data_IF_552298759965
#
_entry.id   IF_552298759965
#
_cell.length_a   1.000
_cell.length_b   1.000
_cell.length_c   1.000
_cell.angle_alpha   90.00
_cell.angle_beta   90.00
_cell.angle_gamma   90.00
#
_symmetry.space_group_name_H-M   'P 1'
#
loop_
_entity.id
_entity.type
_entity.pdbx_description
1 polymer ?
#
# COMPACT_ATOMS: atom_id res chain seq x y z
N UNK A 1 -0.23 29.88 -16.38
CA UNK A 1 -1.18 30.08 -15.08
C UNK A 1 -2.29 28.16 -15.84
N UNK A 2 -1.58 27.43 -14.97
CA UNK A 2 -2.23 25.64 -15.50
C UNK A 2 -2.53 25.33 -14.21
N UNK A 3 -3.94 24.97 -14.01
CA UNK A 3 -4.82 24.60 -13.05
C UNK A 3 -4.55 23.34 -13.45
N UNK A 4 -3.71 22.88 -11.96
CA UNK A 4 -3.68 21.01 -12.51
C UNK A 4 -4.88 20.26 -11.44
N UNK A 5 -6.05 20.11 -12.98
CA UNK A 5 -6.91 19.14 -12.62
C UNK A 5 -6.47 17.81 -11.42
N UNK A 6 -6.55 17.31 -10.61
CA UNK A 6 -6.39 16.26 -9.80
C UNK A 6 -6.98 15.61 -10.09
N UNK A 7 -6.91 14.29 -10.91
CA UNK A 7 -7.40 13.29 -11.21
C UNK A 7 -6.74 11.77 -10.54
N UNK A 8 -6.75 11.46 -9.21
CA UNK A 8 -6.46 10.37 -8.57
C UNK A 8 -7.61 10.17 -7.45
N UNK A 9 -7.85 8.86 -7.40
CA UNK A 9 -8.78 8.23 -6.73
C UNK A 9 -8.09 7.97 -5.27
N UNK A 10 -8.33 8.78 -4.07
CA UNK A 10 -9.29 9.44 -3.41
C UNK A 10 -9.85 10.58 -2.28
N UNK A 11 -10.58 10.94 -2.28
CA UNK A 11 -11.18 11.84 -1.41
C UNK A 11 -12.68 11.35 -0.56
N UNK A 12 -12.16 11.29 0.99
CA UNK A 12 -13.03 11.09 1.98
C UNK A 12 -12.40 11.96 2.79
N UNK A 13 -13.36 12.62 3.22
CA UNK A 13 -12.29 13.56 4.67
C UNK A 13 -13.77 13.10 5.27
N UNK A 14 -13.56 12.55 6.88
CA UNK A 14 -15.02 12.28 7.60
C UNK A 14 -14.77 12.88 9.08
N UNK A 15 -15.98 13.41 9.30
CA UNK A 15 -16.04 14.63 10.51
C UNK A 15 -17.00 13.35 10.88
N UNK A 16 -16.76 12.97 11.96
CA UNK A 16 -18.05 12.72 13.23
C UNK A 16 -18.10 13.33 14.57
N UNK A 17 -19.48 13.69 14.25
CA UNK A 17 -20.25 14.40 15.39
C UNK A 17 -21.12 13.60 16.23
N UNK A 18 -21.15 13.62 17.47
CA UNK A 18 -22.11 13.09 18.27
C UNK A 18 -23.28 14.13 18.63
N UNK A 19 -24.63 13.77 18.36
CA UNK A 19 -25.85 13.77 19.23
C UNK A 19 -26.29 14.07 20.18
N UNK A 20 -26.40 14.07 21.19
CA UNK A 20 -27.39 14.11 22.13
C UNK A 20 -28.42 14.72 22.01
N UNK A 21 -29.19 13.30 21.73
CA UNK A 21 -30.80 13.84 22.15
C UNK A 21 -31.03 12.56 23.59
N UNK A 22 -31.98 14.02 24.28
CA UNK A 22 -32.10 13.19 25.74
C UNK A 22 -33.64 12.42 25.51
N UNK A 23 -33.52 11.07 25.44
CA UNK A 23 -34.32 10.49 26.07
C UNK A 23 -34.37 8.92 26.27
N UNK A 24 -35.17 9.11 27.57
CA UNK A 24 -34.90 7.74 28.30
C UNK A 24 -35.91 6.72 27.66
N UNK A 25 -35.39 5.27 27.69
CA UNK A 25 -36.26 4.37 28.60
C UNK A 25 -35.31 3.03 28.39
N UNK A 26 -35.39 2.30 29.15
CA UNK A 26 -35.10 0.50 29.74
C UNK A 26 -34.16 -0.67 29.02
N UNK A 27 -33.55 -0.61 29.93
CA UNK A 27 -33.01 -2.05 30.35
C UNK A 27 -33.28 -3.26 29.42
N UNK A 28 -32.59 -4.03 28.71
CA UNK A 28 -32.68 -5.76 28.56
C UNK A 28 -31.15 -5.90 28.74
N UNK A 29 -30.68 -6.96 29.80
CA UNK A 29 -29.37 -7.44 29.96
C UNK A 29 -29.51 -8.86 28.96
N UNK A 30 -28.50 -8.94 27.78
CA UNK A 30 -28.14 -9.95 27.32
C UNK A 30 -26.51 -10.64 27.21
N UNK A 31 -26.07 -11.18 28.54
CA UNK A 31 -24.71 -12.02 28.04
C UNK A 31 -25.08 -12.97 27.18
N UNK A 32 -23.30 -12.76 26.14
CA UNK A 32 -23.07 -14.04 25.81
C UNK A 32 -21.31 -14.17 26.31
N UNK A 33 -21.48 -15.28 26.61
CA UNK A 33 -19.91 -15.72 27.25
C UNK A 33 -19.54 -16.64 26.26
N UNK A 34 -18.43 -16.69 25.37
CA UNK A 34 -17.78 -17.73 24.80
C UNK A 34 -16.61 -18.17 25.43
N UNK A 35 -16.23 -19.32 25.37
CA UNK A 35 -15.19 -20.75 25.76
C UNK A 35 -14.28 -20.50 24.83
N UNK A 36 -12.92 -20.84 25.30
CA UNK A 36 -11.74 -20.71 24.06
C UNK A 36 -11.57 -22.32 24.05
N UNK A 37 -11.20 -22.61 23.33
CA UNK A 37 -10.53 -23.87 22.71
C UNK A 37 -10.44 -23.56 20.54
N UNK A 38 -9.11 -23.93 20.26
CA UNK A 38 -7.95 -24.56 20.61
C UNK A 38 -6.88 -24.82 19.28
N UNK A 39 -5.51 -25.00 19.89
CA UNK A 39 -4.39 -24.68 19.89
C UNK A 39 -4.08 -26.02 18.96
N UNK A 40 -3.66 -25.74 17.62
CA UNK A 40 -2.96 -26.71 16.74
C UNK A 40 -1.76 -26.44 16.50
N UNK A 41 -0.40 -27.51 16.65
CA UNK A 41 0.83 -27.59 16.94
C UNK A 41 1.22 -28.24 15.30
N UNK A 42 2.24 -27.62 14.84
CA UNK A 42 2.21 -28.78 13.54
C UNK A 42 3.98 -29.13 14.22
N UNK A 43 4.45 -30.32 13.99
CA UNK A 43 6.25 -31.11 13.85
C UNK A 43 6.71 -30.64 12.96
N UNK A 44 8.14 -30.17 12.95
CA UNK A 44 8.68 -30.61 11.80
C UNK A 44 9.64 -32.00 11.51
N UNK A 45 10.25 -32.31 10.89
CA UNK A 45 10.93 -33.30 9.89
C UNK A 45 11.00 -33.22 8.23
N UNK A 46 12.16 -33.70 7.82
CA UNK A 46 12.98 -34.14 8.30
C UNK A 46 14.05 -33.78 6.95
N UNK A 47 14.98 -33.71 7.32
CA UNK A 47 16.26 -33.91 6.12
C UNK A 47 16.54 -34.92 5.50
N UNK A 48 17.00 -34.74 4.33
CA UNK A 48 17.43 -35.83 3.43
C UNK A 48 18.99 -35.79 2.61
N UNK A 49 19.51 -36.10 2.47
CA UNK A 49 21.19 -35.65 2.16
C UNK A 49 21.29 -36.62 0.59
N UNK A 50 21.66 -35.86 -0.15
CA UNK A 50 22.08 -35.89 -1.46
C UNK A 50 24.13 -36.95 -1.57
N UNK A 51 23.88 -37.73 -1.63
CA UNK A 51 24.74 -38.85 -2.32
C UNK A 51 25.60 -38.29 -3.69
N UNK A 52 26.84 -38.24 -4.01
CA UNK A 52 28.00 -37.76 -5.19
C UNK A 52 28.26 -39.25 -5.60
N UNK A 53 27.70 -39.58 -7.19
CA UNK A 53 28.33 -40.68 -7.43
C UNK A 53 29.28 -40.00 -9.20
N UNK A 54 30.79 -40.38 -8.47
CA UNK A 54 31.84 -40.03 -10.05
C UNK A 54 31.90 -41.09 -10.74
N UNK A 55 31.60 -41.09 -11.61
CA UNK A 55 32.33 -42.18 -12.38
C UNK A 55 33.07 -41.27 -13.94
N UNK A 56 34.06 -42.02 -13.98
CA UNK A 56 35.30 -41.41 -14.73
C UNK A 56 35.83 -42.81 -15.93
N UNK A 57 35.70 -41.93 -17.03
CA UNK A 57 36.54 -42.61 -17.98
C UNK A 57 37.30 -41.80 -19.19
N UNK A 58 38.33 -41.99 -19.52
CA UNK A 58 39.41 -41.68 -20.25
C UNK A 58 38.28 -41.41 -22.01
N UNK A 59 38.73 -40.67 -22.67
CA UNK A 59 39.06 -40.85 -24.00
C UNK A 59 39.36 -39.81 -24.75
N UNK A 60 40.75 -39.76 -24.97
CA UNK A 60 41.53 -38.73 -25.91
C UNK A 60 40.86 -38.34 -26.96
N UNK A 61 40.26 -36.97 -27.06
CA UNK A 61 39.77 -36.16 -28.29
C UNK A 61 40.42 -34.90 -28.44
N UNK A 62 40.65 -34.47 -29.49
CA UNK A 62 41.99 -33.54 -30.38
C UNK A 62 41.56 -32.55 -29.87
N UNK A 63 43.31 -31.89 -29.57
CA UNK A 63 43.76 -30.54 -28.57
C UNK A 63 42.63 -28.99 -29.50
N UNK A 64 42.63 -29.54 -30.73
CA UNK A 64 41.87 -28.31 -31.58
C UNK A 64 40.21 -28.68 -30.96
N UNK A 65 39.74 -29.14 -30.97
CA UNK A 65 38.18 -29.41 -30.84
C UNK A 65 37.91 -28.46 -29.74
N UNK A 66 39.03 -28.85 -28.27
CA UNK A 66 38.74 -28.35 -27.04
C UNK A 66 39.13 -27.14 -26.97
N UNK A 67 39.58 -26.12 -27.91
CA UNK A 67 39.83 -24.66 -28.18
C UNK A 67 38.72 -23.99 -28.77
N UNK A 68 37.91 -24.52 -29.31
CA UNK A 68 36.77 -24.23 -30.14
C UNK A 68 35.55 -24.63 -29.50
N UNK A 69 35.53 -25.75 -28.94
CA UNK A 69 34.70 -25.63 -27.89
C UNK A 69 34.51 -24.76 -26.66
N UNK A 70 35.77 -24.32 -26.40
CA UNK A 70 36.46 -22.91 -24.91
C UNK A 70 35.82 -21.83 -25.59
N UNK A 71 36.33 -21.58 -27.30
CA UNK A 71 35.35 -20.32 -27.92
C UNK A 71 34.07 -20.41 -27.79
N UNK A 72 32.71 -21.07 -28.14
CA UNK A 72 31.44 -21.19 -27.97
C UNK A 72 30.96 -21.62 -26.97
N UNK A 73 31.96 -21.77 -25.99
CA UNK A 73 31.22 -22.43 -24.28
C UNK A 73 31.81 -20.83 -23.63
N UNK A 74 32.79 -20.29 -23.49
CA UNK A 74 33.59 -18.76 -22.90
C UNK A 74 33.04 -18.00 -23.10
N UNK A 75 32.92 -17.75 -24.17
CA UNK A 75 32.14 -16.22 -24.42
C UNK A 75 30.59 -15.97 -24.14
N UNK A 76 30.24 -17.18 -24.70
CA UNK A 76 28.32 -17.14 -24.47
C UNK A 76 27.64 -17.67 -22.97
N UNK A 77 28.60 -18.39 -22.45
CA UNK A 77 28.39 -19.23 -20.53
C UNK A 77 28.41 -17.60 -20.19
N UNK A 78 29.07 -16.74 -20.06
CA UNK A 78 29.75 -15.30 -19.27
C UNK A 78 28.89 -14.27 -19.34
N UNK A 79 27.99 -13.99 -20.80
CA UNK A 79 27.33 -13.04 -21.36
C UNK A 79 25.88 -13.29 -21.26
N UNK A 80 25.45 -14.32 -20.59
CA UNK A 80 24.14 -15.04 -21.12
C UNK A 80 23.68 -14.78 -19.60
N UNK A 81 23.92 -13.64 -18.74
CA UNK A 81 23.36 -13.02 -17.82
C UNK A 81 21.47 -13.19 -17.78
N UNK A 82 20.81 -13.93 -17.62
CA UNK A 82 19.42 -13.98 -17.90
C UNK A 82 19.08 -12.93 -17.16
N UNK A 83 17.90 -12.01 -17.42
CA UNK A 83 17.44 -10.99 -16.80
C UNK A 83 16.20 -11.46 -16.28
N UNK A 84 16.40 -10.82 -15.24
CA UNK A 84 15.43 -11.33 -13.96
C UNK A 84 14.70 -10.47 -13.87
N UNK A 85 13.17 -10.72 -13.32
CA UNK A 85 12.38 -9.92 -12.98
C UNK A 85 12.36 -9.39 -11.32
N UNK A 86 12.32 -8.62 -10.79
CA UNK A 86 12.85 -7.98 -9.57
C UNK A 86 11.47 -7.40 -9.26
N UNK A 87 11.15 -7.48 -8.00
CA UNK A 87 10.60 -6.17 -6.93
C UNK A 87 11.43 -5.88 -5.86
N UNK A 88 11.05 -4.61 -5.64
CA UNK A 88 12.50 -4.23 -5.07
C UNK A 88 10.63 -3.04 -3.88
N UNK A 89 11.03 -3.02 -2.89
CA UNK A 89 9.85 -2.26 -2.23
C UNK A 89 9.36 -1.87 -0.81
N UNK A 90 8.80 -1.38 0.11
CA UNK A 90 8.21 -1.14 1.14
C UNK A 90 6.82 -1.57 1.75
N UNK A 91 6.25 -2.48 2.34
CA UNK A 91 5.64 -2.86 3.03
C UNK A 91 5.14 -2.46 3.97
N UNK A 92 3.90 -1.72 4.39
CA UNK A 92 3.13 -1.41 5.82
C UNK A 92 3.55 -2.94 7.16
N UNK A 93 3.70 -3.55 7.05
CA UNK A 93 4.20 -4.58 7.60
C UNK A 93 5.88 -4.41 7.59
N UNK A 94 6.72 -4.00 6.93
CA UNK A 94 7.68 -3.85 7.59
C UNK A 94 8.29 -2.22 7.66
N UNK A 95 7.35 -1.50 6.95
CA UNK A 95 7.70 0.05 7.37
C UNK A 95 7.24 1.04 7.49
N UNK A 96 7.81 2.09 8.77
CA UNK A 96 6.81 3.23 9.34
C UNK A 96 6.15 4.26 8.08
N UNK A 97 5.36 4.63 7.94
CA UNK A 97 4.87 5.22 7.59
C UNK A 97 5.94 6.52 7.24
N UNK A 98 6.35 7.53 7.81
CA UNK A 98 6.84 8.57 7.52
C UNK A 98 8.13 8.13 6.46
N UNK A 99 8.56 6.85 6.24
CA UNK A 99 9.28 6.59 5.51
C UNK A 99 9.12 6.03 3.92
N UNK A 100 7.62 5.36 4.13
CA UNK A 100 6.96 5.18 3.42
C UNK A 100 6.29 6.83 2.55
N UNK A 101 5.79 7.80 3.09
CA UNK A 101 5.60 9.06 2.22
C UNK A 101 6.42 9.56 1.75
N UNK A 102 7.80 9.67 2.35
CA UNK A 102 8.68 9.65 1.33
C UNK A 102 9.09 9.34 -0.17
N UNK A 103 8.72 8.00 -0.42
CA UNK A 103 8.82 6.61 -1.62
C UNK A 103 7.64 6.95 -2.28
N UNK A 104 5.98 7.66 -1.74
CA UNK A 104 4.90 7.57 -2.77
C UNK A 104 4.85 8.34 -4.03
N UNK A 105 5.08 7.96 -4.75
CA UNK A 105 5.13 8.59 -6.27
C UNK A 105 3.79 8.85 -6.63
N UNK A 106 3.28 10.12 -7.17
CA UNK A 106 1.92 10.53 -7.66
C UNK A 106 1.76 9.87 -9.05
N UNK A 107 0.17 9.52 -9.32
CA UNK A 107 0.60 8.75 -10.51
C UNK A 107 0.94 9.55 -11.71
N UNK A 108 0.69 10.76 -11.45
CA UNK A 108 1.16 11.69 -12.82
C UNK A 108 2.67 11.75 -12.54
N UNK A 109 3.60 11.19 -11.85
CA UNK A 109 5.18 11.39 -12.24
C UNK A 109 5.49 9.57 -12.52
N UNK A 110 4.45 8.65 -12.72
CA UNK A 110 4.68 7.66 -12.85
C UNK A 110 5.73 7.02 -14.37
N UNK A 111 4.92 8.02 -15.16
CA UNK A 111 6.12 7.85 -16.93
C UNK A 111 7.42 8.64 -16.42
N UNK A 112 7.63 9.45 -15.63
CA UNK A 112 9.36 10.19 -15.51
C UNK A 112 9.72 9.12 -14.52
N UNK A 113 9.33 8.10 -13.83
CA UNK A 113 10.42 7.59 -12.98
C UNK A 113 10.51 6.36 -13.50
N UNK A 114 9.39 5.81 -14.50
CA UNK A 114 9.79 4.52 -15.06
C UNK A 114 10.92 4.85 -16.02
N UNK A 115 11.19 6.45 -16.63
CA UNK A 115 12.01 6.84 -18.06
C UNK A 115 13.25 6.89 -17.14
N UNK A 116 13.27 7.33 -15.68
CA UNK A 116 14.61 7.48 -14.51
C UNK A 116 14.79 5.65 -14.53
N UNK A 117 14.55 5.02 -14.11
CA UNK A 117 14.41 3.65 -13.66
C UNK A 117 15.24 2.81 -14.87
N UNK A 118 14.73 3.14 -15.98
CA UNK A 118 15.10 2.50 -17.05
C UNK A 118 16.53 3.60 -18.14
N UNK A 119 16.97 3.97 -17.58
CA UNK A 119 18.15 4.68 -17.62
C UNK A 119 19.31 4.36 -17.06
N UNK A 120 19.14 3.24 -15.90
CA UNK A 120 20.17 2.90 -14.82
C UNK A 120 20.53 1.93 -15.97
N UNK A 121 22.25 1.77 -15.83
CA UNK A 121 22.86 0.62 -16.81
C UNK A 121 22.08 -0.52 -16.87
N UNK A 122 22.13 -1.66 -15.68
CA UNK A 122 21.67 -2.81 -15.48
C UNK A 122 19.86 -2.95 -15.46
N UNK A 123 18.51 -1.88 -15.44
CA UNK A 123 17.18 -1.71 -15.83
C UNK A 123 17.24 -1.72 -16.67
N UNK A 124 15.83 -3.01 -17.76
CA UNK A 124 15.93 -2.44 -18.86
C UNK A 124 13.97 -2.44 -19.15
N UNK A 125 13.27 -2.66 -18.46
CA UNK A 125 12.27 -2.45 -17.92
C UNK A 125 11.17 -1.93 -16.72
N UNK A 126 10.65 -1.47 -16.02
CA UNK A 126 10.41 -0.90 -14.89
C UNK A 126 8.62 -0.45 -14.66
N UNK A 127 8.34 -0.59 -13.75
CA UNK A 127 6.96 -0.38 -13.38
C UNK A 127 6.80 -0.16 -12.00
N UNK A 128 5.78 1.15 -12.31
CA UNK A 128 5.75 1.43 -10.34
C UNK A 128 4.36 1.16 -9.59
N UNK A 129 4.18 0.16 -8.58
CA UNK A 129 2.86 0.13 -7.61
C UNK A 129 3.00 0.90 -6.54
N UNK A 130 2.59 2.64 -6.82
CA UNK A 130 2.82 3.14 -5.28
C UNK A 130 0.97 3.37 -5.07
N UNK A 131 1.34 2.61 -3.64
CA UNK A 131 -0.19 2.77 -3.33
C UNK A 131 -0.20 3.37 -1.50
N UNK A 132 -1.33 3.22 -0.98
CA UNK A 132 -0.87 4.06 0.98
C UNK A 132 -0.26 3.67 1.55
N UNK A 133 -0.69 1.91 1.44
CA UNK A 133 0.25 0.39 1.99
C UNK A 133 1.26 -0.07 1.54
N UNK A 134 1.85 0.32 0.80
CA UNK A 134 2.86 -0.19 -0.24
C UNK A 134 3.57 0.91 -1.51
N UNK A 135 4.98 1.00 -1.46
CA UNK A 135 5.88 1.09 -2.65
C UNK A 135 6.42 0.28 -2.92
N UNK A 136 6.29 -0.14 -4.40
CA UNK A 136 7.02 -1.42 -4.79
C UNK A 136 7.33 -1.26 -6.30
N UNK A 137 8.64 -1.48 -6.87
CA UNK A 137 9.15 -1.49 -7.88
C UNK A 137 9.42 -2.61 -8.38
N UNK A 138 8.91 -2.88 -9.59
CA UNK A 138 8.72 -4.22 -10.20
C UNK A 138 10.23 -3.87 -11.53
N UNK A 139 11.25 -4.68 -11.79
CA UNK A 139 12.34 -4.00 -12.83
C UNK A 139 12.48 -5.57 -13.60
N UNK A 140 12.55 -5.20 -14.68
CA UNK A 140 13.85 -6.46 -15.46
C UNK A 140 14.74 -5.96 -15.17
N UNK A 141 16.01 -6.24 -14.61
CA UNK A 141 17.15 -6.48 -14.30
C UNK A 141 18.16 -7.19 -15.38
N UNK A 142 19.33 -6.81 -16.06
CA UNK A 142 19.90 -7.96 -16.45
C UNK A 142 21.23 -8.37 -15.71
N UNK A 143 21.37 -7.89 -14.18
CA UNK A 143 21.82 -8.91 -13.30
C UNK A 143 21.26 -8.28 -12.09
N UNK A 144 21.01 -9.75 -11.13
CA UNK A 144 20.51 -9.39 -9.96
C UNK A 144 20.91 -8.20 -8.69
N UNK A 145 22.35 -8.67 -8.76
CA UNK A 145 22.93 -7.69 -7.68
C UNK A 145 23.14 -6.66 -8.32
N UNK A 146 23.30 -6.27 -9.23
CA UNK A 146 23.32 -4.79 -10.28
C UNK A 146 22.66 -3.87 -9.97
N UNK A 147 21.48 -4.84 -10.18
CA UNK A 147 19.95 -4.13 -10.91
C UNK A 147 19.47 -4.01 -9.21
N UNK A 148 19.50 -4.44 -7.86
CA UNK A 148 19.49 -4.43 -7.35
C UNK A 148 19.99 -3.00 -6.39
N UNK A 149 21.19 -2.65 -6.38
CA UNK A 149 21.90 -1.63 -6.01
C UNK A 149 21.28 -0.61 -6.40
N UNK A 150 21.52 -0.61 -7.98
CA UNK A 150 20.75 0.58 -8.59
C UNK A 150 19.62 1.14 -8.24
N UNK A 151 18.66 0.37 -8.12
CA UNK A 151 17.42 0.68 -7.76
C UNK A 151 17.13 1.05 -5.93
N UNK A 152 18.09 0.42 -5.10
CA UNK A 152 18.16 0.34 -3.57
C UNK A 152 18.91 2.79 -3.93
N UNK A 153 19.76 2.52 -4.93
CA UNK A 153 20.75 3.99 -4.71
C UNK A 153 19.24 4.76 -5.68
N UNK A 154 18.82 4.54 -6.44
CA UNK A 154 17.68 5.45 -6.74
C UNK A 154 16.64 5.74 -5.62
N UNK A 155 16.14 4.88 -5.45
CA UNK A 155 14.89 4.94 -4.11
C UNK A 155 15.27 5.95 -2.90
N UNK A 156 16.51 5.33 -2.95
CA UNK A 156 17.55 6.73 -1.88
C UNK A 156 17.58 7.89 -2.14
N UNK A 157 17.87 8.27 -3.30
CA UNK A 157 18.10 9.64 -3.79
C UNK A 157 17.03 10.20 -4.20
N UNK A 158 15.68 9.71 -4.89
CA UNK A 158 14.26 10.08 -4.56
C UNK A 158 13.58 10.55 -3.56
N UNK A 159 13.74 9.68 -2.46
CA UNK A 159 13.27 10.28 -0.81
C UNK A 159 13.66 10.74 -0.41
N UNK A 160 16.09 10.70 -0.17
CA UNK A 160 16.01 11.29 0.33
C UNK A 160 16.94 10.56 1.65
N UNK A 161 16.67 9.56 1.82
CA UNK A 161 16.47 8.47 2.87
C UNK A 161 17.68 7.96 2.29
N UNK A 162 18.77 7.51 3.33
CA UNK A 162 20.31 6.88 2.84
C UNK A 162 19.82 5.19 2.74
N UNK A 163 20.51 4.87 1.80
CA UNK A 163 20.36 3.35 1.20
C UNK A 163 20.77 2.64 2.28
N UNK A 164 21.65 2.76 2.86
CA UNK A 164 21.51 2.01 4.53
C UNK A 164 21.02 2.10 5.33
N UNK A 165 19.52 2.40 5.59
CA UNK A 165 18.30 3.21 6.44
C UNK A 165 17.59 2.07 5.39
N UNK A 166 17.40 2.45 4.43
CA UNK A 166 16.22 1.75 3.49
C UNK A 166 16.26 0.48 3.60
N UNK A 167 17.82 -0.43 3.46
CA UNK A 167 17.96 -1.90 3.49
C UNK A 167 17.29 -2.36 4.49
N UNK A 168 16.63 -1.69 5.87
CA UNK A 168 16.67 -2.38 6.50
C UNK A 168 14.82 -2.87 7.08
N UNK A 169 14.09 -1.92 5.96
CA UNK A 169 12.96 -2.12 5.69
C UNK A 169 12.66 -2.89 4.10
N UNK A 170 13.47 -2.60 3.33
CA UNK A 170 12.93 -3.81 2.14
C UNK A 170 12.71 -4.56 1.96
N UNK A 171 12.16 -4.84 1.12
CA UNK A 171 11.69 -6.64 1.25
C UNK A 171 12.44 -6.56 -0.56
N UNK A 172 12.72 -7.88 -0.81
CA UNK A 172 12.77 -7.74 -2.27
C UNK A 172 12.88 -9.80 -2.74
N UNK A 173 12.51 -9.54 -3.92
CA UNK A 173 11.83 -11.39 -4.19
C UNK A 173 12.50 -10.96 -6.33
N UNK A 174 12.37 -12.37 -6.21
CA UNK A 174 12.71 -13.01 -7.60
C UNK A 174 12.18 -13.48 -8.16
N UNK A 175 11.85 -12.94 -9.85
CA UNK A 175 11.55 -14.54 -11.24
C UNK A 175 10.12 -14.56 -10.43
N UNK A 176 10.26 -15.74 -10.31
CA UNK A 176 9.08 -16.47 -9.30
C UNK A 176 8.31 -16.25 -8.58
N UNK A 177 8.99 -15.57 -7.06
CA UNK A 177 8.77 -14.67 -6.53
C UNK A 177 7.88 -13.66 -6.29
N UNK A 178 8.61 -12.85 -7.15
CA UNK A 178 8.17 -11.40 -7.67
C UNK A 178 6.58 -11.72 -8.20
N UNK A 179 6.43 -12.72 -9.04
CA UNK A 179 5.39 -12.94 -9.88
C UNK A 179 4.12 -13.38 -8.75
N UNK A 180 4.29 -14.27 -8.17
CA UNK A 180 3.57 -14.73 -6.96
C UNK A 180 3.14 -13.83 -6.23
N UNK A 181 3.97 -12.75 -5.95
CA UNK A 181 3.70 -11.37 -4.81
C UNK A 181 2.82 -10.37 -5.79
N UNK A 182 3.14 -10.11 -6.83
CA UNK A 182 1.97 -9.37 -7.56
C UNK A 182 1.23 -10.43 -7.80
N UNK A 183 0.89 -11.47 -7.83
CA UNK A 183 -0.12 -11.93 -7.73
C UNK A 183 -1.76 -12.36 -6.42
N UNK A 184 -0.80 -12.16 -5.38
CA UNK A 184 -1.23 -12.35 -3.75
C UNK A 184 -1.65 -10.67 -3.86
N UNK A 185 -0.98 -9.74 -3.80
CA UNK A 185 -1.56 -8.06 -4.13
C UNK A 185 -2.35 -7.97 -4.86
N UNK A 186 -2.50 -8.40 -6.14
CA UNK A 186 -3.79 -8.15 -6.95
C UNK A 186 -5.02 -8.70 -6.72
N UNK A 187 -4.53 -10.52 -6.26
CA UNK A 187 -5.69 -11.00 -5.28
C UNK A 187 -6.60 -10.52 -3.91
N UNK A 188 -5.64 -9.07 -3.41
CA UNK A 188 -6.04 -8.68 -2.26
C UNK A 188 -5.33 -9.65 -0.76
N UNK A 189 -5.06 -10.64 -1.13
CA UNK A 189 -4.63 -11.60 0.18
C UNK A 189 -3.40 -10.87 0.37
N UNK A 190 -2.59 -9.78 0.58
CA UNK A 190 -1.60 -8.75 1.33
C UNK A 190 -2.34 -7.59 0.88
N UNK A 191 -3.11 -7.54 2.10
CA UNK A 191 -4.12 -5.93 2.36
C UNK A 191 -3.94 -5.76 3.45
N UNK A 192 -4.36 -4.72 4.38
CA UNK A 192 -4.72 -4.37 5.30
C UNK A 192 -6.36 -5.01 5.56
N UNK A 193 -6.77 -4.95 5.17
CA UNK A 193 -8.28 -5.49 4.90
C UNK A 193 -8.60 -6.67 3.30
N UNK A 194 -8.43 -7.59 3.65
CA UNK A 194 -8.59 -9.38 2.89
C UNK A 194 -9.61 -8.61 2.36
N UNK A 195 -9.67 -8.91 0.42
CA UNK A 195 -10.60 -8.98 -0.52
C UNK A 195 -11.00 -7.67 -0.92
N UNK A 196 -10.20 -6.50 -0.23
CA UNK A 196 -10.49 -5.21 -0.82
C UNK A 196 -10.14 -4.80 -2.39
N UNK A 197 -11.29 -4.41 -3.00
CA UNK A 197 -11.39 -4.18 -4.34
C UNK A 197 -10.34 -3.03 -4.93
N UNK A 198 -9.82 -2.31 -3.79
CA UNK A 198 -9.01 -0.82 -4.49
C UNK A 198 -7.69 -1.55 -5.34
N UNK A 199 -6.92 -2.74 -4.46
CA UNK A 199 -5.69 -2.76 -4.86
C UNK A 199 -5.90 -3.14 -6.68
N UNK A 200 -7.11 -3.72 -6.81
CA UNK A 200 -6.69 -4.67 -8.35
C UNK A 200 -7.03 -3.08 -9.67
N UNK A 201 -7.75 -2.70 -8.70
CA UNK A 201 -8.07 -1.32 -9.89
C UNK A 201 -6.70 -0.28 -9.96
N UNK A 202 -6.12 -0.64 -9.02
CA UNK A 202 -4.66 0.29 -8.58
C UNK A 202 -3.86 -0.50 -9.72
N UNK A 203 -3.76 -1.78 -9.85
CA UNK A 203 -2.77 -2.54 -10.64
C UNK A 203 -3.47 -2.33 -12.00
N UNK A 204 -4.83 -2.07 -12.13
CA UNK A 204 -5.08 -1.57 -13.63
C UNK A 204 -4.43 -0.19 -14.24
N UNK A 205 -4.45 0.42 -13.33
CA UNK A 205 -4.29 1.99 -13.48
C UNK A 205 -2.41 2.12 -13.70
N UNK A 206 -1.76 1.30 -13.23
CA UNK A 206 0.12 0.81 -13.69
C UNK A 206 0.02 0.82 -15.15
N UNK A 207 -1.36 -0.16 -15.51
CA UNK A 207 -1.37 -0.69 -17.29
C UNK A 207 -1.26 0.56 -17.79
N UNK A 208 -2.64 1.50 -17.28
CA UNK A 208 -2.54 2.38 -18.46
C UNK A 208 -2.15 3.44 -18.53
N UNK A 209 -1.27 3.95 -17.58
CA UNK A 209 -0.19 4.48 -17.27
C UNK A 209 1.28 5.20 -17.63
N UNK A 210 1.29 3.17 -17.73
CA UNK A 210 2.46 2.39 -18.31
C UNK A 210 2.53 2.50 -19.75
N UNK A 211 0.74 2.19 -20.52
CA UNK A 211 0.70 2.09 -21.84
C UNK A 211 1.26 3.78 -22.59
N UNK A 212 2.22 3.51 -23.58
CA UNK A 212 3.07 4.51 -24.37
C UNK A 212 3.90 4.60 -23.94
N UNK A 213 4.49 4.12 -22.30
CA UNK A 213 5.48 4.94 -22.16
C UNK A 213 7.04 4.05 -22.37
N UNK A 214 8.09 4.56 -22.96
CA UNK A 214 9.55 3.88 -23.00
C UNK A 214 9.44 3.42 -21.78
N UNK A 215 9.79 1.84 -21.57
CA UNK A 215 10.28 1.49 -20.48
C UNK A 215 9.31 0.51 -19.89
N UNK A 216 8.12 0.43 -20.38
CA UNK A 216 7.14 0.02 -19.81
C UNK A 216 6.95 -0.99 -20.45
N UNK A 217 8.18 -2.08 -20.45
CA UNK A 217 8.60 -3.28 -21.53
C UNK A 217 7.65 -4.52 -21.41
N UNK A 218 7.59 -4.88 -22.28
CA UNK A 218 6.87 -6.26 -23.03
C UNK A 218 6.85 -6.96 -21.61
N UNK A 219 7.50 -7.11 -20.46
CA UNK A 219 7.89 -8.32 -19.65
C UNK A 219 6.79 -7.95 -18.29
N UNK A 220 7.05 -6.60 -18.27
CA UNK A 220 6.70 -5.80 -16.69
C UNK A 220 4.88 -6.05 -17.56
N UNK A 221 4.81 -5.23 -18.57
CA UNK A 221 3.19 -4.61 -19.04
C UNK A 221 2.31 -6.16 -18.81
N UNK A 222 3.45 -7.59 -19.61
CA UNK A 222 2.90 -8.35 -19.99
C UNK A 222 2.58 -9.41 -17.99
N UNK A 223 3.04 -9.34 -16.79
CA UNK A 223 3.26 -9.58 -15.89
C UNK A 223 2.05 -8.88 -15.21
N UNK A 224 1.83 -7.59 -15.35
CA UNK A 224 0.66 -6.64 -15.24
C UNK A 224 -0.61 -7.29 -15.16
N UNK A 225 -0.72 -7.55 -16.20
CA UNK A 225 -1.99 -8.10 -17.05
C UNK A 225 -2.61 -9.48 -16.54
N UNK A 226 -0.96 -10.34 -16.77
CA UNK A 226 -2.00 -11.52 -16.03
C UNK A 226 -2.06 -11.47 -14.72
N UNK A 227 -1.40 -10.37 -13.51
CA UNK A 227 -1.99 -10.18 -12.04
C UNK A 227 -3.54 -9.93 -12.07
N UNK A 228 -3.67 -9.30 -13.39
CA UNK A 228 -4.83 -8.82 -13.36
C UNK A 228 -5.93 -9.40 -13.29
N UNK A 229 -5.73 -10.50 -14.44
CA UNK A 229 -6.20 -11.92 -14.74
C UNK A 229 -6.51 -12.62 -13.39
N UNK A 230 -5.56 -12.92 -12.43
CA UNK A 230 -5.63 -13.65 -11.61
C UNK A 230 -6.86 -12.98 -10.21
N UNK A 231 -6.19 -11.82 -9.91
CA UNK A 231 -7.34 -11.38 -9.39
C UNK A 231 -8.64 -11.18 -9.53
N UNK A 232 -9.04 -11.11 -10.67
CA UNK A 232 -10.33 -11.41 -10.76
C UNK A 232 -10.42 -12.69 -10.76
N UNK A 233 -10.39 -13.42 -11.32
CA UNK A 233 -10.69 -15.12 -11.25
C UNK A 233 -10.29 -15.37 -9.51
N UNK A 234 -9.37 -14.63 -8.68
CA UNK A 234 -9.71 -15.19 -7.38
C UNK A 234 -10.70 -14.37 -6.33
N UNK A 235 -11.65 -13.15 -6.92
CA UNK A 235 -12.67 -12.64 -6.59
C UNK A 235 -14.27 -13.47 -7.02
N UNK A 236 -13.94 -13.96 -8.49
CA UNK A 236 -15.09 -14.41 -9.25
C UNK A 236 -15.34 -16.33 -8.56
N UNK A 237 -14.01 -17.01 -8.26
CA UNK A 237 -13.90 -18.09 -7.75
C UNK A 237 -13.89 -18.54 -6.03
N UNK A 238 -14.23 -17.26 -5.36
CA UNK A 238 -14.06 -17.41 -3.82
C UNK A 238 -14.89 -16.22 -3.29
N UNK A 239 -15.00 -16.67 -2.35
CA UNK A 239 -15.71 -15.15 -1.21
C UNK A 239 -15.34 -14.06 -0.99
N UNK A 240 -13.64 -14.18 -1.22
CA UNK A 240 -13.09 -13.24 -0.42
C UNK A 240 -13.65 -11.59 -0.62
N UNK A 241 -14.16 -11.29 -1.81
CA UNK A 241 -14.55 -10.11 -1.95
C UNK A 241 -16.39 -10.06 -1.22
N UNK A 242 -16.74 -10.61 -0.74
CA UNK A 242 -17.62 -11.02 0.14
C UNK A 242 -17.62 -10.57 1.56
N UNK A 243 -18.45 -9.58 1.68
CA UNK A 243 -18.21 -8.67 3.07
C UNK A 243 -16.86 -7.94 3.04
N UNK A 244 -16.21 -7.58 2.04
CA UNK A 244 -15.01 -6.90 2.28
C UNK A 244 -14.94 -5.38 2.35
N UNK A 245 -14.66 -5.13 3.42
CA UNK A 245 -14.73 -3.59 4.10
C UNK A 245 -13.84 -2.98 3.33
N UNK A 246 -14.30 -1.20 3.30
CA UNK A 246 -13.26 -0.44 2.94
C UNK A 246 -11.91 -0.03 3.82
N UNK A 247 -10.84 0.33 3.24
CA UNK A 247 -10.26 0.91 4.90
C UNK A 247 -10.99 2.63 5.23
N UNK A 248 -11.50 3.12 4.22
CA UNK A 248 -12.39 4.04 4.41
C UNK A 248 -13.88 3.57 5.82
N UNK A 249 -14.39 2.85 5.84
CA UNK A 249 -15.23 2.35 6.55
C UNK A 249 -14.49 1.76 7.49
N UNK A 250 -13.58 0.90 7.48
CA UNK A 250 -12.70 0.65 8.87
C UNK A 250 -12.12 1.59 9.49
N UNK A 251 -11.92 3.33 8.87
CA UNK A 251 -11.18 3.71 9.72
C UNK A 251 -12.63 4.38 10.42
N UNK A 252 -14.04 4.87 9.83
CA UNK A 252 -15.16 5.05 10.44
C UNK A 252 -14.97 4.24 11.83
N UNK A 253 -15.48 3.06 11.67
CA UNK A 253 -15.35 2.00 12.65
C UNK A 253 -14.28 2.39 13.99
N UNK A 254 -13.48 2.57 13.54
CA UNK A 254 -12.25 2.68 14.36
C UNK A 254 -12.43 3.86 15.04
N UNK A 255 -12.64 5.05 14.61
CA UNK A 255 -13.06 6.12 15.51
C UNK A 255 -14.70 6.42 15.82
N UNK A 256 -15.54 5.57 15.48
CA UNK A 256 -17.02 5.34 16.97
C UNK A 256 -16.00 4.24 17.58
N UNK A 257 -15.51 3.21 17.39
CA UNK A 257 -14.87 2.46 19.17
C UNK A 257 -13.87 3.20 19.43
N UNK A 258 -13.69 4.67 19.06
CA UNK A 258 -12.86 4.94 20.43
C UNK A 258 -13.66 6.53 20.98
N UNK A 259 -15.15 6.08 20.20
CA UNK A 259 -15.81 7.10 21.22
C UNK A 259 -16.52 6.45 22.19
N UNK A 260 -17.34 7.37 23.71
CA UNK A 260 -18.08 6.49 23.95
C UNK A 260 -19.68 6.19 23.74
N UNK A 261 -20.02 4.93 24.32
CA UNK A 261 -20.82 4.11 23.74
C UNK A 261 -22.51 4.51 24.10
N UNK A 262 -22.65 5.80 24.39
CA UNK A 262 -23.78 6.27 24.61
C UNK A 262 -24.22 7.91 23.50
N UNK A 263 -23.57 7.66 21.87
CA UNK A 263 -23.19 8.23 21.20
C UNK A 263 -24.28 8.30 19.70
N UNK A 264 -25.01 9.20 19.31
CA UNK A 264 -25.05 9.05 18.39
C UNK A 264 -24.38 9.61 16.95
N UNK A 265 -23.82 9.19 16.07
CA UNK A 265 -22.70 9.69 14.86
C UNK A 265 -23.04 9.88 13.81
N UNK A 266 -22.79 10.96 13.42
CA UNK A 266 -23.31 11.59 11.80
C UNK A 266 -21.78 12.45 11.30
N UNK A 267 -21.37 11.28 10.42
CA UNK A 267 -20.23 11.24 9.58
C UNK A 267 -20.53 13.03 8.47
N UNK A 268 -19.25 13.69 8.18
CA UNK A 268 -19.21 14.51 7.51
C UNK A 268 -18.30 14.26 6.45
N UNK A 269 -18.47 14.34 5.17
CA UNK A 269 -17.59 13.35 4.05
C UNK A 269 -17.73 14.30 2.84
N UNK A 270 -16.39 14.40 1.92
CA UNK A 270 -16.34 14.82 0.64
C UNK A 270 -16.84 13.99 -0.47
N UNK A 271 -17.33 14.69 -1.99
CA UNK A 271 -17.86 14.26 -2.31
C UNK A 271 -18.27 12.71 -3.31
N UNK A 272 -16.85 12.53 -4.00
CA UNK A 272 -16.66 11.51 -4.33
C UNK A 272 -16.84 10.10 -4.10
N UNK A 273 -16.93 10.49 -2.80
CA UNK A 273 -17.00 8.55 -1.95
C UNK A 273 -18.18 8.37 -0.86
N UNK A 274 -19.06 9.43 -0.86
CA UNK A 274 -20.03 9.55 0.20
C UNK A 274 -21.06 8.83 -0.23
N UNK A 275 -21.56 8.10 -1.52
CA UNK A 275 -22.43 7.25 -1.83
C UNK A 275 -21.63 5.63 -1.21
N UNK A 276 -20.42 5.41 -1.92
CA UNK A 276 -19.92 4.07 -1.58
C UNK A 276 -19.99 4.11 0.22
N UNK A 277 -19.82 5.08 0.83
CA UNK A 277 -19.86 5.10 2.26
C UNK A 277 -21.19 5.06 2.91
N UNK A 278 -22.19 5.46 2.40
CA UNK A 278 -23.77 5.62 2.86
C UNK A 278 -24.21 4.23 2.28
N UNK A 279 -23.73 2.89 1.23
CA UNK A 279 -24.30 1.75 1.40
C UNK A 279 -23.34 0.82 2.45
N UNK A 280 -22.26 1.03 3.03
CA UNK A 280 -21.61 0.58 3.60
C UNK A 280 -21.75 0.62 5.30
N UNK A 281 -22.32 2.07 5.27
CA UNK A 281 -22.65 2.48 6.69
C UNK A 281 -23.97 3.23 6.75
N UNK A 282 -24.66 2.09 6.81
CA UNK A 282 -26.54 2.51 6.52
C UNK A 282 -26.73 2.94 7.93
N UNK A 283 -26.34 2.77 9.23
CA UNK A 283 -26.94 3.15 10.73
C UNK A 283 -26.13 4.52 10.80
N UNK A 284 -25.29 5.46 10.23
CA UNK A 284 -25.12 6.63 10.11
C UNK A 284 -25.46 7.05 9.52
N UNK A 285 -25.68 8.89 9.62
CA UNK A 285 -26.20 9.81 9.02
C UNK A 285 -24.98 10.34 8.43
N UNK A 286 -24.71 10.54 6.52
CA UNK A 286 -23.67 11.27 6.03
C UNK A 286 -24.25 12.68 5.59
N UNK A 287 -23.37 14.06 5.73
CA UNK A 287 -23.53 14.93 5.40
C UNK A 287 -22.00 15.05 4.47
N UNK A 288 -22.71 15.63 2.67
CA UNK A 288 -21.65 16.19 2.48
C UNK A 288 -21.48 17.51 2.54
N UNK A 289 -20.38 17.97 1.97
CA UNK A 289 -19.62 19.17 2.81
C UNK A 289 -18.48 19.61 1.42
N UNK A 290 -18.51 20.95 1.31
CA UNK A 290 -17.30 21.07 0.49
C UNK A 290 -16.02 21.32 1.13
N UNK A 291 -15.01 20.88 0.46
CA UNK A 291 -13.46 21.25 1.15
C UNK A 291 -12.61 22.67 1.34
N UNK A 292 -13.83 23.59 1.29
CA UNK A 292 -13.72 25.00 1.88
C UNK A 292 -14.18 25.31 2.96
N UNK A 293 -15.05 24.15 3.72
CA UNK A 293 -15.73 24.04 4.66
C UNK A 293 -15.15 23.01 6.25
N UNK A 294 -13.85 22.51 5.61
CA UNK A 294 -13.17 21.49 6.00
C UNK A 294 -12.52 22.02 7.58
N UNK A 295 -12.12 23.49 7.94
CA UNK A 295 -11.89 23.40 8.93
C UNK A 295 -12.95 23.71 9.91
N UNK A 296 -13.87 24.33 9.42
CA UNK A 296 -15.27 24.53 10.26
C UNK A 296 -16.00 23.36 10.83
N UNK A 297 -16.13 22.09 9.63
CA UNK A 297 -16.13 20.90 10.17
C UNK A 297 -15.44 20.25 11.27
N UNK A 298 -14.28 20.24 10.59
CA UNK A 298 -13.12 19.96 12.50
C UNK A 298 -13.50 20.80 13.33
N UNK A 299 -13.94 22.05 13.80
CA UNK A 299 -14.28 22.40 14.91
C UNK A 299 -15.32 22.13 15.13
N UNK A 300 -16.50 21.38 14.73
CA UNK A 300 -17.55 21.00 14.95
C UNK A 300 -17.57 19.95 15.29
N UNK A 301 -16.49 18.74 15.48
CA UNK A 301 -16.81 17.62 15.31
C UNK A 301 -15.56 16.75 16.43
N UNK A 302 -16.17 15.93 16.95
CA UNK A 302 -15.17 14.70 17.58
C UNK A 302 -14.25 14.07 17.29
N UNK A 303 -14.47 13.43 15.97
CA UNK A 303 -13.14 12.65 15.40
C UNK A 303 -12.83 13.16 14.09
N UNK A 304 -11.78 13.70 13.14
CA UNK A 304 -11.48 14.04 12.08
C UNK A 304 -11.00 12.76 11.28
N UNK A 305 -11.44 12.12 10.05
CA UNK A 305 -10.66 10.97 10.01
C UNK A 305 -10.47 11.81 7.98
N UNK A 306 -9.24 12.04 7.40
CA UNK A 306 -8.46 12.00 6.39
C UNK A 306 -7.98 11.22 5.70
N UNK A 307 -8.89 10.63 4.46
CA UNK A 307 -8.28 9.86 2.90
C UNK A 307 -8.27 10.68 1.91
N UNK A 308 -7.65 11.67 1.41
CA UNK A 308 -7.08 12.34 0.38
C UNK A 308 -5.94 11.97 -0.15
N UNK A 309 -6.16 12.30 -1.96
CA UNK A 309 -5.04 11.96 -2.47
C UNK A 309 -3.59 13.28 -2.51
N UNK A 310 -4.12 14.45 -1.53
CA UNK A 310 -3.39 15.25 -1.25
C UNK A 310 -2.11 15.36 -0.68
N UNK A 311 -1.09 15.90 -1.89
CA UNK A 311 0.80 15.78 -1.34
C UNK A 311 1.03 16.56 -0.29
N UNK A 312 0.01 17.80 0.18
CA UNK A 312 0.03 18.63 1.13
C UNK A 312 -0.91 18.41 2.53
N UNK A 313 -0.04 19.09 3.50
CA UNK A 313 -0.92 19.03 4.98
C UNK A 313 -2.26 19.80 4.79
N UNK A 314 -3.27 18.78 5.13
CA UNK A 314 -4.75 19.41 4.87
C UNK A 314 -4.63 20.39 6.98
N UNK A 315 -4.35 19.77 7.66
CA UNK A 315 -4.44 20.19 9.05
C UNK A 315 -3.00 20.16 9.44
N UNK A 316 -2.31 21.52 9.62
CA UNK A 316 -1.15 22.03 10.67
C UNK A 316 -1.21 22.19 11.45
N UNK A 317 -0.44 22.36 13.11
CA UNK A 317 -0.34 22.84 14.17
C UNK A 317 -1.12 24.21 14.30
N UNK A 318 -0.91 24.66 13.12
CA UNK A 318 -1.60 26.43 13.24
C UNK A 318 -3.17 26.24 12.93
N UNK A 319 -3.62 25.40 12.08
CA UNK A 319 -4.93 25.15 11.63
C UNK A 319 -5.41 24.77 12.74
N UNK A 320 -4.64 23.79 13.26
CA UNK A 320 -5.78 22.94 14.59
C UNK A 320 -5.74 23.76 16.05
N UNK A 321 -4.85 24.36 16.44
CA UNK A 321 -4.53 25.44 17.65
C UNK A 321 -5.77 26.65 17.37
N UNK A 322 -6.23 26.86 16.00
CA UNK A 322 -7.74 27.95 15.85
C UNK A 322 -8.73 27.30 16.02
N UNK A 323 -8.36 25.72 16.05
CA UNK A 323 -10.16 25.21 16.04
C UNK A 323 -10.59 25.65 17.78
N UNK A 324 -12.37 25.81 17.80
CA UNK A 324 -12.76 25.89 18.94
C UNK A 324 -12.68 24.50 19.88
N UNK A 325 -12.40 24.53 20.94
CA UNK A 325 -12.44 23.46 21.81
C UNK A 325 -13.95 22.79 21.75
N UNK A 326 -13.54 21.36 21.77
CA UNK A 326 -14.06 19.77 21.54
C UNK A 326 -14.89 19.83 22.77
N UNK A 327 -16.29 20.03 22.59
CA UNK A 327 -16.86 19.18 23.62
C UNK A 327 -16.68 17.92 24.42
N UNK A 328 -17.66 18.26 26.12
CA UNK A 328 -16.80 17.48 26.71
C UNK A 328 -16.31 15.91 26.43
N UNK A 329 -17.76 15.04 25.30
CA UNK A 329 -17.27 13.78 25.05
C UNK A 329 -16.92 12.78 24.63
N UNK A 330 -15.51 13.48 24.24
CA UNK A 330 -14.36 12.30 24.20
C UNK A 330 -13.29 12.91 25.40
N UNK A 331 -13.83 13.61 26.14
CA UNK A 331 -12.78 13.70 27.66
C UNK A 331 -12.18 15.25 27.03
N UNK A 332 -13.37 15.80 26.16
CA UNK A 332 -12.93 17.41 25.32
C UNK A 332 -11.60 17.21 24.15
N UNK A 333 -11.30 16.32 23.68
CA UNK A 333 -10.15 15.78 22.97
C UNK A 333 -10.99 15.83 21.16
N UNK A 334 -9.72 16.43 20.24
CA UNK A 334 -10.19 16.22 19.04
C UNK A 334 -9.54 15.21 18.41
N UNK A 335 -9.83 14.13 18.18
CA UNK A 335 -9.11 12.92 17.07
C UNK A 335 -9.21 12.88 15.56
N UNK A 336 -7.59 12.85 15.16
CA UNK A 336 -7.62 12.57 14.30
C UNK A 336 -7.03 11.57 13.85
N UNK A 337 -7.79 10.58 12.53
CA UNK A 337 -7.85 9.27 12.15
C UNK A 337 -7.16 9.61 10.48
N UNK A 338 -5.45 9.49 10.39
CA UNK A 338 -5.22 9.48 9.79
C UNK A 338 -5.08 8.37 8.29
N UNK A 339 -5.48 8.04 7.46
CA UNK A 339 -5.21 7.46 6.49
C UNK A 339 -4.59 7.36 5.04
N UNK A 340 -4.03 8.67 4.74
CA UNK A 340 -3.45 9.00 3.97
C UNK A 340 -1.90 8.76 3.51
N UNK A 341 -1.36 8.51 2.62
CA UNK A 341 -0.57 8.16 2.28
C UNK A 341 -0.24 9.51 0.77
N UNK A 342 0.99 10.68 0.79
CA UNK A 342 1.59 10.94 2.39
C UNK A 342 0.29 11.33 2.88
N UNK A 343 0.66 11.72 4.23
CA UNK A 343 0.13 11.86 5.56
C UNK A 343 -1.03 13.51 5.27
N UNK A 344 -2.41 13.15 5.54
CA UNK A 344 -2.35 14.66 5.79
C UNK A 344 -3.15 15.40 7.23
N UNK A 345 -2.52 15.02 8.00
CA UNK A 345 -2.33 14.88 9.10
C UNK A 345 -0.49 15.59 9.57
N UNK A 346 -0.63 16.57 9.56
CA UNK A 346 1.07 16.90 10.38
C UNK A 346 1.58 16.18 11.61
N UNK A 347 2.16 15.25 11.80
CA UNK A 347 3.05 14.71 13.07
C UNK A 347 3.02 15.59 14.18
N UNK A 348 3.17 17.33 14.08
CA UNK A 348 2.96 17.83 14.62
C UNK A 348 1.64 18.18 15.62
N UNK A 349 0.64 17.81 14.97
CA UNK A 349 -0.75 18.05 15.65
C UNK A 349 -1.05 17.45 16.77
N UNK A 350 -0.61 16.42 16.85
CA UNK A 350 -0.25 15.43 18.16
C UNK A 350 0.26 16.39 19.53
N UNK A 351 1.19 17.16 19.23
CA UNK A 351 1.39 18.32 20.41
C UNK A 351 0.01 19.38 20.46
N UNK A 352 -0.53 19.34 19.84
CA UNK A 352 -1.44 20.57 20.27
C UNK A 352 -2.44 19.84 21.43
N UNK A 353 -2.81 20.74 22.46
CA UNK A 353 -3.28 20.04 23.77
C UNK A 353 -5.01 19.54 23.36
N UNK A 354 -5.65 18.99 23.83
CA UNK A 354 -6.51 18.32 23.48
C UNK A 354 -6.59 17.46 22.21
N UNK A 355 -5.28 17.61 21.68
CA UNK A 355 -5.52 16.70 20.19
C UNK A 355 -4.77 15.56 20.37
N UNK A 356 -5.62 14.50 19.54
CA UNK A 356 -4.78 12.86 19.15
C UNK A 356 -4.77 13.17 18.14
N UNK A 357 -3.40 12.25 17.28
CA UNK A 357 -3.85 11.54 15.74
C UNK A 357 -3.18 10.24 16.25
N UNK A 358 -4.02 9.40 15.15
CA UNK A 358 -3.97 8.24 15.20
C UNK A 358 -3.49 8.00 13.49
N UNK A 359 -2.28 7.01 13.03
CA UNK A 359 -2.43 6.86 11.42
C UNK A 359 -3.17 5.70 11.50
N UNK A 360 -4.09 4.82 10.83
CA UNK A 360 -4.28 3.25 10.42
C UNK A 360 -3.34 2.67 9.99
N UNK A 361 -2.26 3.47 9.39
CA UNK A 361 -0.47 2.61 8.85
C UNK A 361 0.24 2.90 9.76
N UNK A 362 0.63 1.62 10.15
CA UNK A 362 1.33 1.48 11.25
C UNK A 362 2.95 2.28 11.23
#
# INVERSE_FOLDING_TARGET
MATSTATGFATSMAAVKTMMESSYSNSSQFRIICKPKRTFLVRRGGVTRCEVVSDNNNNRVSSLSALEQLKASGADRYTKEKSSIIVLGLSIHTTPVEMREKLAIPEAEWPRAIGELCGLNHIEEAGVLSTCNRMEIYVVALSWHRGVRELTEWMAKTSGIPASELRHHLFMLRDGDATQHLFEVSAGLDSLVLGEGQILAQVKQVIMSGEGVNGFGRNISGLFKHAITVGKRVRTETNIASGAVSVSSAAIELAIMKLPQNSSATARVSEERVEAIREEMRDIEIIYKPLTEMLACAGESDVVSTSTASETLLFTKENVETLPPVGSINGGSLLFVDISVPRNVGSCVSDVENTRVTCLQR
#
